data_IF_361100224452
#
_entry.id   IF_361100224452
#
_cell.length_a   1.000
_cell.length_b   1.000
_cell.length_c   1.000
_cell.angle_alpha   90.00
_cell.angle_beta   90.00
_cell.angle_gamma   90.00
#
_symmetry.space_group_name_H-M   'P 1'
#
loop_
_entity.id
_entity.type
_entity.pdbx_description
1 polymer ?
#
# COMPACT_ATOMS: atom_id res chain seq x y z
N UNK A 1 12.39 -24.89 6.80
CA UNK A 1 12.05 -23.49 7.10
C UNK A 1 10.55 -23.06 7.22
N UNK A 2 9.70 -22.99 7.69
CA UNK A 2 8.06 -22.56 8.05
C UNK A 2 7.78 -21.27 6.67
N UNK A 3 6.78 -21.30 6.23
CA UNK A 3 6.63 -19.79 5.29
C UNK A 3 6.62 -18.40 5.82
N UNK A 4 6.69 -18.55 7.24
CA UNK A 4 6.07 -17.28 8.03
C UNK A 4 7.71 -17.24 8.48
N UNK A 5 8.87 -18.10 9.02
CA UNK A 5 10.01 -17.99 9.09
C UNK A 5 10.97 -17.33 8.03
N UNK A 6 10.68 -17.22 6.96
CA UNK A 6 11.08 -16.67 5.62
C UNK A 6 10.50 -15.39 5.79
N UNK A 7 9.38 -15.01 5.56
CA UNK A 7 8.48 -13.78 5.69
C UNK A 7 9.26 -12.82 7.25
N UNK A 8 9.00 -13.41 8.06
CA UNK A 8 9.96 -12.65 9.45
C UNK A 8 11.36 -12.54 8.72
N UNK A 9 11.61 -13.38 8.31
CA UNK A 9 13.51 -12.85 7.47
C UNK A 9 13.47 -11.73 6.62
N UNK A 10 12.43 -11.87 5.73
CA UNK A 10 12.65 -10.78 4.76
C UNK A 10 12.05 -9.41 4.99
N UNK A 11 11.06 -9.44 6.40
CA UNK A 11 10.84 -8.42 6.81
C UNK A 11 11.36 -7.75 7.85
N UNK A 12 12.08 -8.51 8.77
CA UNK A 12 13.20 -8.49 9.96
C UNK A 12 11.78 -8.16 10.98
N UNK A 13 11.27 -9.31 10.93
CA UNK A 13 10.21 -8.99 12.25
C UNK A 13 10.21 -10.04 12.94
N UNK A 14 9.88 -9.62 14.31
CA UNK A 14 10.53 -11.08 15.70
C UNK A 14 9.53 -11.82 15.74
N UNK A 15 8.38 -11.56 15.39
CA UNK A 15 7.04 -11.85 16.16
C UNK A 15 6.13 -12.89 15.02
N UNK A 16 5.71 -14.07 14.96
CA UNK A 16 4.86 -14.70 13.94
C UNK A 16 3.37 -13.92 13.72
N UNK A 17 2.94 -13.39 15.10
CA UNK A 17 1.89 -12.23 14.94
C UNK A 17 1.94 -11.26 14.67
N UNK A 18 3.00 -10.52 13.97
CA UNK A 18 3.14 -9.55 13.29
C UNK A 18 3.16 -9.54 11.87
N UNK A 19 3.44 -10.55 11.71
CA UNK A 19 3.50 -11.12 10.12
C UNK A 19 2.04 -11.45 9.89
N UNK A 20 1.08 -11.66 10.36
CA UNK A 20 -0.37 -12.38 10.38
C UNK A 20 -0.92 -10.77 10.63
N UNK A 21 -0.37 -10.07 11.41
CA UNK A 21 -1.17 -8.59 11.43
C UNK A 21 -0.90 -7.52 10.23
N UNK A 22 0.20 -7.65 9.58
CA UNK A 22 0.99 -7.03 8.28
C UNK A 22 -0.15 -7.68 7.36
N UNK A 23 -0.58 -9.02 6.50
CA UNK A 23 -0.97 -9.65 6.02
C UNK A 23 -2.99 -8.89 6.00
N UNK A 24 -2.98 -9.17 7.22
CA UNK A 24 -4.08 -8.49 7.52
C UNK A 24 -4.37 -6.71 7.29
N UNK A 25 -3.45 -6.35 7.63
CA UNK A 25 -3.27 -4.57 7.12
C UNK A 25 -3.32 -4.88 5.78
N UNK A 26 -2.90 -5.21 4.50
CA UNK A 26 -2.65 -5.59 3.25
C UNK A 26 -3.97 -5.84 2.89
N UNK A 27 -4.57 -6.80 3.43
CA UNK A 27 -5.57 -7.57 2.56
C UNK A 27 -6.94 -6.35 2.71
N UNK A 28 -7.15 -5.70 4.12
CA UNK A 28 -7.90 -4.19 4.07
C UNK A 28 -7.50 -3.00 3.31
N UNK A 29 -6.41 -2.77 3.00
CA UNK A 29 -5.67 -1.67 2.15
C UNK A 29 -6.00 -1.86 1.00
N UNK A 30 -5.90 -3.57 0.48
CA UNK A 30 -6.38 -3.75 -0.77
C UNK A 30 -7.42 -3.55 -1.18
N UNK A 31 -8.37 -3.96 -0.70
CA UNK A 31 -9.67 -3.97 -0.59
C UNK A 31 -10.76 -2.29 -0.70
N UNK A 32 -9.94 -1.69 0.83
CA UNK A 32 -10.23 -0.24 0.69
C UNK A 32 -10.08 0.43 -0.41
N UNK A 33 -8.99 -0.28 -1.09
CA UNK A 33 -8.09 0.70 -2.06
C UNK A 33 -9.07 0.67 -3.50
N UNK A 34 -9.62 -0.57 -3.46
CA UNK A 34 -10.44 -1.01 -4.80
C UNK A 34 -12.08 0.00 -4.46
N UNK A 35 -12.48 -0.19 -3.34
CA UNK A 35 -13.51 0.65 -3.18
C UNK A 35 -13.78 2.09 -2.78
N UNK A 36 -12.68 2.55 -2.82
CA UNK A 36 -12.45 3.82 -2.95
C UNK A 36 -11.61 4.35 -3.60
N UNK A 37 -10.82 4.46 -4.61
CA UNK A 37 -9.86 5.07 -5.18
C UNK A 37 -10.59 4.57 -6.56
N UNK A 38 -10.95 4.06 -6.82
CA UNK A 38 -11.46 3.47 -8.06
C UNK A 38 -13.38 4.64 -8.59
N UNK A 39 -13.83 4.40 -7.22
CA UNK A 39 -15.43 5.38 -7.28
C UNK A 39 -14.94 6.72 -6.78
N UNK A 40 -14.41 6.88 -5.55
CA UNK A 40 -14.92 8.54 -5.12
C UNK A 40 -13.02 9.55 -5.89
N UNK A 41 -12.17 8.52 -6.00
CA UNK A 41 -10.42 9.52 -6.70
C UNK A 41 -10.73 9.67 -7.95
N UNK A 42 -11.16 8.82 -8.91
CA UNK A 42 -11.28 9.18 -10.24
C UNK A 42 -12.15 10.32 -10.90
N UNK A 43 -13.39 9.98 -10.83
CA UNK A 43 -14.17 10.99 -10.56
C UNK A 43 -13.57 12.52 -9.80
N UNK A 44 -13.26 12.54 -8.76
CA UNK A 44 -12.83 13.91 -8.44
C UNK A 44 -11.56 14.66 -9.26
N UNK A 45 -10.96 13.63 -10.01
CA UNK A 45 -10.11 13.75 -11.08
C UNK A 45 -10.52 14.40 -12.49
N UNK A 46 -11.76 13.98 -12.68
CA UNK A 46 -12.45 14.28 -13.98
C UNK A 46 -11.91 13.39 -14.60
N UNK A 47 -11.93 12.14 -14.37
CA UNK A 47 -11.75 10.83 -15.03
C UNK A 47 -13.14 9.71 -15.30
N UNK A 48 -13.78 10.34 -16.35
CA UNK A 48 -15.08 9.32 -16.46
C UNK A 48 -14.98 8.01 -17.90
N UNK A 49 -15.51 7.59 -17.82
CA UNK A 49 -15.66 5.97 -18.50
C UNK A 49 -15.52 6.86 -20.24
N UNK A 50 -15.62 7.73 -20.39
CA UNK A 50 -15.18 8.73 -21.87
C UNK A 50 -13.67 8.91 -21.83
N UNK A 51 -12.81 9.04 -20.43
CA UNK A 51 -11.59 9.00 -20.71
C UNK A 51 -10.68 7.77 -21.29
N UNK A 52 -10.13 8.01 -22.30
CA UNK A 52 -9.20 7.52 -23.00
C UNK A 52 -8.27 6.51 -21.91
N UNK A 53 -8.15 5.02 -22.15
CA UNK A 53 -7.42 3.72 -21.69
C UNK A 53 -6.38 4.38 -21.12
N UNK A 54 -5.17 5.23 -21.94
CA UNK A 54 -4.02 5.81 -21.33
C UNK A 54 -3.72 6.90 -20.12
N UNK A 55 -5.04 7.58 -20.18
CA UNK A 55 -4.79 8.72 -19.28
C UNK A 55 -5.50 7.86 -17.55
N UNK A 56 -6.56 6.91 -18.01
CA UNK A 56 -7.05 5.82 -16.82
C UNK A 56 -5.92 5.00 -15.88
N UNK A 57 -5.01 4.67 -16.93
CA UNK A 57 -3.86 4.02 -16.46
C UNK A 57 -2.98 4.92 -15.81
N UNK A 58 -2.46 6.13 -16.32
CA UNK A 58 -1.69 6.91 -15.92
C UNK A 58 -1.99 7.40 -14.56
N UNK A 59 -3.43 7.78 -14.59
CA UNK A 59 -3.82 8.19 -12.72
C UNK A 59 -3.67 6.88 -12.05
N UNK A 60 -4.12 5.62 -12.38
CA UNK A 60 -3.58 4.73 -11.52
C UNK A 60 -2.59 4.29 -10.79
N UNK A 61 -1.10 4.72 -11.60
CA UNK A 61 0.03 4.49 -11.73
C UNK A 61 0.51 5.94 -10.44
N UNK A 62 -0.27 7.50 -11.00
CA UNK A 62 0.16 8.56 -10.09
C UNK A 62 -0.43 8.60 -8.95
N UNK A 63 -1.95 8.58 -8.91
CA UNK A 63 -2.99 8.99 -7.94
C UNK A 63 -3.16 7.74 -7.10
N UNK A 64 -3.33 6.42 -7.92
CA UNK A 64 -3.50 5.43 -6.54
C UNK A 64 -2.19 4.74 -5.95
N UNK A 65 -1.01 5.03 -6.43
CA UNK A 65 0.37 4.62 -5.78
C UNK A 65 0.21 5.74 -4.36
N UNK A 66 -0.11 6.68 -4.26
CA UNK A 66 0.15 7.99 -3.20
C UNK A 66 -0.74 6.92 -2.29
N UNK A 67 -2.43 7.04 -2.98
CA UNK A 67 -3.47 6.57 -2.39
C UNK A 67 -2.92 5.44 -1.34
N UNK A 68 -2.52 4.24 -2.10
CA UNK A 68 -2.54 3.25 -1.19
C UNK A 68 -1.62 3.23 -0.36
N UNK A 69 -0.47 4.29 -0.65
CA UNK A 69 0.94 4.19 0.52
C UNK A 69 -0.29 5.29 1.77
N UNK A 70 -0.70 6.24 1.59
CA UNK A 70 -1.69 7.03 2.35
C UNK A 70 -2.55 5.49 3.34
N UNK A 71 -3.12 4.73 2.71
CA UNK A 71 -4.14 3.61 3.49
C UNK A 71 -2.82 2.52 4.00
N UNK A 72 -2.08 2.56 3.40
CA UNK A 72 -0.96 1.48 4.35
C UNK A 72 -0.98 2.16 5.89
N UNK A 73 -0.53 3.15 5.79
CA UNK A 73 -0.53 3.97 7.13
C UNK A 73 -1.39 4.11 7.85
N UNK A 74 -2.76 4.09 7.71
CA UNK A 74 -3.85 4.40 8.16
C UNK A 74 -4.01 2.83 8.69
N UNK A 75 -4.09 1.76 8.28
CA UNK A 75 -4.74 0.14 8.71
C UNK A 75 -3.85 0.00 9.07
N UNK A 76 -2.04 0.07 9.56
CA UNK A 76 -0.71 0.15 9.62
C UNK A 76 -0.87 0.63 10.96
N UNK A 77 -1.26 1.78 11.42
CA UNK A 77 -1.84 2.72 12.48
C UNK A 77 -3.26 2.22 13.37
N UNK A 78 -3.85 1.69 12.66
CA UNK A 78 -5.42 0.90 13.62
C UNK A 78 -5.54 -0.71 13.94
N UNK A 79 -4.12 -0.70 13.49
CA UNK A 79 -3.46 -2.39 13.96
C UNK A 79 -2.40 -2.05 14.93
N UNK A 80 -1.79 -0.85 15.23
CA UNK A 80 -0.56 -0.83 16.05
C UNK A 80 0.95 -1.53 15.47
N UNK A 81 0.54 -1.17 14.40
CA UNK A 81 2.05 -1.82 13.21
C UNK A 81 2.23 -0.36 13.06
N UNK A 82 2.02 0.64 12.98
CA UNK A 82 2.63 1.92 12.53
C UNK A 82 4.06 2.26 11.84
N UNK A 83 5.13 1.74 12.79
CA UNK A 83 6.39 2.21 13.06
C UNK A 83 7.24 1.09 11.42
N UNK A 84 6.30 -0.34 11.48
CA UNK A 84 6.90 -1.12 10.42
C UNK A 84 6.39 -0.54 9.13
N UNK A 85 4.94 -0.07 9.08
CA UNK A 85 4.83 0.24 7.83
C UNK A 85 5.61 1.70 7.23
N UNK A 86 5.40 3.01 8.09
CA UNK A 86 6.63 3.86 8.21
C UNK A 86 7.76 3.25 7.42
N UNK A 87 9.07 2.93 8.49
CA UNK A 87 9.84 2.19 7.53
C UNK A 87 9.63 1.26 6.21
N UNK A 88 9.06 0.22 6.03
CA UNK A 88 8.52 -0.21 4.82
C UNK A 88 8.58 0.74 3.73
N UNK A 89 7.51 1.92 3.65
CA UNK A 89 7.67 3.36 3.07
C UNK A 89 9.05 4.12 2.74
N UNK A 90 9.45 4.07 4.16
CA UNK A 90 10.68 5.00 3.88
C UNK A 90 11.42 3.98 2.93
N UNK A 91 11.74 2.69 3.20
CA UNK A 91 12.47 1.83 2.40
C UNK A 91 12.59 1.64 0.88
N UNK A 92 10.90 2.08 0.94
CA UNK A 92 10.21 2.20 -0.51
C UNK A 92 10.80 3.24 -1.62
N UNK A 93 10.12 3.93 -0.73
CA UNK A 93 10.70 5.79 -1.28
C UNK A 93 12.27 6.03 -1.57
N UNK A 94 13.18 5.74 -0.51
CA UNK A 94 14.61 5.18 -0.79
C UNK A 94 14.72 4.93 -1.68
N UNK A 95 14.73 3.38 -2.36
CA UNK A 95 14.68 2.50 -4.01
C UNK A 95 14.09 3.61 -4.76
N UNK A 96 12.82 4.37 -4.87
CA UNK A 96 12.28 4.66 -5.84
C UNK A 96 13.41 6.09 -6.37
N UNK A 97 13.40 7.28 -4.93
CA UNK A 97 13.99 8.66 -5.18
C UNK A 97 15.58 8.38 -5.28
N UNK A 98 15.91 7.91 -4.25
CA UNK A 98 17.57 7.21 -3.82
C UNK A 98 18.20 7.03 -4.94
N UNK A 99 18.84 8.65 -5.58
CA UNK A 99 20.34 8.19 -6.45
C UNK A 99 20.69 7.50 -5.16
N UNK A 100 22.24 6.77 -5.87
CA UNK A 100 23.25 6.34 -5.28
C UNK A 100 23.92 7.14 -4.78
#
# INVERSE_FOLDING_TARGET
MGFIDTLKKRWNVKSGWQVGVILLVFALTGTTFMYTVKPYVYPLFGITDETSTWIRVLAFFFIGLPCYQVLLLIWGTLLGQFKFFWEFEKRMFRRMIGKK
#
